data_IF_192273611794
#
_entry.id   IF_192273611794
#
_cell.length_a   1.000
_cell.length_b   1.000
_cell.length_c   1.000
_cell.angle_alpha   90.00
_cell.angle_beta   90.00
_cell.angle_gamma   90.00
#
_symmetry.space_group_name_H-M   'P 1'
#
loop_
_entity.id
_entity.type
_entity.pdbx_description
1 polymer ?
#
# COMPACT_ATOMS: atom_id res chain seq x y z
N UNK A 1 24.53 6.36 -6.61
CA UNK A 1 23.03 6.63 -7.51
C UNK A 1 21.87 5.56 -6.73
N UNK A 2 21.32 5.98 -5.69
CA UNK A 2 20.24 5.07 -4.97
C UNK A 2 20.01 3.35 -5.16
N UNK A 3 20.19 2.65 -4.64
CA UNK A 3 20.31 1.46 -5.23
C UNK A 3 18.25 0.89 -5.96
N UNK A 4 18.51 1.27 -7.26
CA UNK A 4 16.88 0.90 -7.54
C UNK A 4 17.05 -0.84 -8.10
N UNK A 5 17.76 -1.46 -7.31
CA UNK A 5 17.50 -2.87 -7.53
C UNK A 5 15.99 -3.30 -6.27
N UNK A 6 15.99 -2.55 -5.38
CA UNK A 6 14.93 -2.41 -4.55
C UNK A 6 13.74 -2.20 -4.37
N UNK A 7 13.10 -1.34 -5.51
CA UNK A 7 11.74 -1.44 -5.90
C UNK A 7 11.77 -1.62 -7.24
N UNK A 8 12.85 -1.80 -7.53
CA UNK A 8 12.26 -3.33 -9.18
C UNK A 8 12.02 -4.48 -8.61
N UNK A 9 12.91 -4.52 -7.93
CA UNK A 9 12.68 -6.40 -7.31
C UNK A 9 11.43 -6.91 -6.44
N UNK A 10 10.56 -5.67 -5.84
CA UNK A 10 9.52 -5.64 -5.53
C UNK A 10 8.14 -5.26 -6.04
N UNK A 11 8.73 -4.56 -7.49
CA UNK A 11 7.56 -4.18 -8.73
C UNK A 11 7.51 -5.66 -9.05
N UNK A 12 8.77 -6.52 -9.60
CA UNK A 12 8.45 -8.01 -10.19
C UNK A 12 7.61 -8.64 -9.39
N UNK A 13 7.63 -8.46 -7.99
CA UNK A 13 7.12 -9.56 -6.96
C UNK A 13 5.84 -9.23 -6.74
N UNK A 14 5.82 -8.16 -7.03
CA UNK A 14 4.05 -7.09 -7.28
C UNK A 14 3.47 -7.85 -8.22
N UNK A 15 4.31 -7.98 -9.23
CA UNK A 15 3.59 -8.02 -10.83
C UNK A 15 3.14 -9.50 -10.90
N UNK A 16 3.93 -10.66 -9.89
CA UNK A 16 3.87 -11.66 -10.26
C UNK A 16 2.72 -12.33 -9.36
N UNK A 17 2.41 -12.03 -7.88
CA UNK A 17 1.75 -11.52 -7.07
C UNK A 17 -0.09 -11.57 -7.74
N UNK A 18 -0.96 -12.64 -6.85
CA UNK A 18 -2.55 -12.64 -7.08
C UNK A 18 -2.76 -11.48 -5.39
N UNK A 19 -2.62 -12.00 -4.39
CA UNK A 19 -2.64 -11.47 -3.57
C UNK A 19 -0.96 -10.90 -2.79
N UNK A 20 -1.65 -9.70 -2.19
CA UNK A 20 -0.68 -8.96 -1.30
C UNK A 20 -1.20 -8.93 0.32
N UNK A 21 -0.48 -9.61 1.42
CA UNK A 21 -0.60 -9.38 2.45
C UNK A 21 0.05 -8.44 3.11
N UNK A 22 -0.19 -7.02 3.82
CA UNK A 22 0.73 -6.72 4.56
C UNK A 22 0.58 -6.70 6.11
N UNK A 23 1.69 -7.14 6.91
CA UNK A 23 1.66 -7.06 8.22
C UNK A 23 2.15 -6.36 9.05
N UNK A 24 1.63 -5.36 10.18
CA UNK A 24 2.84 -3.88 10.30
C UNK A 24 1.41 -3.88 11.68
N UNK A 25 2.57 -3.40 12.89
CA UNK A 25 2.12 -2.50 13.85
C UNK A 25 1.43 -1.39 13.55
N UNK A 26 0.76 -0.44 14.20
CA UNK A 26 0.23 0.73 13.63
C UNK A 26 0.77 1.51 14.79
N UNK A 27 1.32 2.80 13.54
CA UNK A 27 2.57 3.63 14.62
C UNK A 27 1.66 5.32 14.16
N UNK A 28 1.20 5.62 15.18
CA UNK A 28 0.60 6.99 14.76
C UNK A 28 -0.73 6.94 13.64
N UNK A 29 -1.61 5.64 13.90
CA UNK A 29 -2.39 5.81 13.42
C UNK A 29 -2.17 5.65 11.56
N UNK A 30 -0.68 4.81 11.21
CA UNK A 30 -0.42 4.48 9.84
C UNK A 30 0.47 3.25 10.23
N UNK A 31 1.06 2.96 8.92
CA UNK A 31 2.14 1.94 8.69
C UNK A 31 3.58 2.67 9.20
N UNK A 32 4.15 1.64 9.58
CA UNK A 32 5.96 2.54 9.90
C UNK A 32 6.79 3.49 8.78
N UNK A 33 7.16 4.20 9.00
CA UNK A 33 7.76 4.78 8.30
C UNK A 33 8.61 4.32 7.27
N UNK A 34 9.18 3.19 6.98
CA UNK A 34 9.92 2.02 6.64
C UNK A 34 8.92 1.14 5.54
N UNK A 35 7.93 0.48 5.83
CA UNK A 35 6.91 0.79 5.17
C UNK A 35 6.29 1.65 4.16
N UNK A 36 5.98 3.24 4.61
CA UNK A 36 5.60 3.96 3.94
C UNK A 36 6.63 4.57 2.93
N UNK A 37 7.69 4.02 3.21
CA UNK A 37 8.83 4.61 2.44
C UNK A 37 9.23 3.54 1.25
N UNK A 38 8.51 2.27 1.36
CA UNK A 38 8.66 1.36 0.43
C UNK A 38 7.44 1.49 -0.41
N UNK A 39 6.09 2.33 -0.05
CA UNK A 39 5.12 2.18 -0.44
C UNK A 39 5.63 3.11 -1.36
N UNK A 40 6.04 4.37 -1.14
CA UNK A 40 6.37 5.56 -1.54
C UNK A 40 7.24 5.00 -3.16
N UNK A 41 8.52 4.64 -3.01
CA UNK A 41 9.06 3.90 -3.94
C UNK A 41 8.97 3.52 -4.78
N UNK A 42 7.90 1.77 -4.59
CA UNK A 42 7.20 0.97 -4.94
C UNK A 42 6.21 1.39 -6.30
N UNK A 43 5.09 1.80 -5.55
CA UNK A 43 3.95 1.88 -6.21
C UNK A 43 4.19 3.82 -7.23
N UNK A 44 4.84 3.80 -8.16
CA UNK A 44 5.01 4.53 -9.17
C UNK A 44 4.42 4.97 -10.03
N UNK A 45 4.13 6.24 -10.50
CA UNK A 45 3.53 6.47 -11.79
C UNK A 45 4.19 5.40 -13.00
N UNK A 46 3.22 4.69 -13.80
CA UNK A 46 4.21 3.72 -14.84
C UNK A 46 4.24 2.42 -14.20
N UNK A 47 3.96 2.26 -12.96
CA UNK A 47 3.70 0.66 -12.53
C UNK A 47 2.61 0.22 -11.22
N UNK A 48 2.07 1.00 -10.35
CA UNK A 48 1.14 0.59 -9.92
C UNK A 48 -0.07 1.95 -10.46
N UNK A 49 0.26 3.28 -11.15
CA UNK A 49 -1.12 3.88 -12.01
C UNK A 49 -0.39 4.42 -12.80
N UNK A 50 -0.91 5.23 -13.29
CA UNK A 50 -0.86 6.20 -14.19
C UNK A 50 -2.01 7.76 -13.90
N UNK A 51 -1.46 9.02 -13.95
CA UNK A 51 -2.51 10.05 -14.69
C UNK A 51 -2.61 10.48 -16.43
N UNK A 52 -4.05 10.34 -16.48
CA UNK A 52 -4.33 10.53 -17.85
C UNK A 52 -6.07 11.54 -17.64
N UNK A 53 -5.39 12.69 -18.35
CA UNK A 53 -6.51 13.62 -18.62
C UNK A 53 -7.27 13.98 -16.82
N UNK A 54 -6.57 14.40 -16.28
CA UNK A 54 -6.87 14.39 -14.76
C UNK A 54 -7.17 13.43 -13.84
N UNK A 55 -7.80 12.03 -14.52
CA UNK A 55 -8.19 11.03 -13.62
C UNK A 55 -6.48 9.93 -13.38
N UNK A 56 -6.67 9.37 -12.33
CA UNK A 56 -6.14 7.90 -12.22
C UNK A 56 -6.61 6.76 -12.83
N UNK A 57 -5.95 6.17 -13.76
CA UNK A 57 -5.64 4.89 -14.42
C UNK A 57 -4.89 3.88 -13.35
N UNK A 58 -5.60 2.99 -12.97
CA UNK A 58 -5.19 2.21 -11.80
C UNK A 58 -4.40 0.82 -12.54
N UNK A 59 -2.94 0.56 -12.66
CA UNK A 59 -2.49 -1.02 -13.37
C UNK A 59 -2.20 -1.98 -12.55
N UNK A 60 -2.69 -2.24 -11.37
CA UNK A 60 -3.03 -3.28 -10.54
C UNK A 60 -4.20 -3.62 -10.08
N UNK A 61 -5.04 -3.72 -11.41
CA UNK A 61 -6.24 -3.99 -11.55
C UNK A 61 -6.52 -5.70 -11.60
N UNK A 62 -7.48 -6.34 -10.55
CA UNK A 62 -7.42 -7.73 -10.34
C UNK A 62 -6.74 -8.43 -9.00
N UNK A 63 -5.84 -7.72 -8.83
CA UNK A 63 -4.92 -8.12 -7.47
C UNK A 63 -5.58 -7.87 -5.91
N UNK A 64 -5.22 -8.87 -4.93
CA UNK A 64 -6.09 -8.41 -4.31
C UNK A 64 -5.05 -8.32 -2.94
N UNK A 65 -5.27 -7.63 -1.84
CA UNK A 65 -4.65 -7.06 -0.75
C UNK A 65 -5.16 -7.36 0.56
N UNK A 66 -4.48 -7.88 1.32
CA UNK A 66 -5.39 -7.76 2.81
C UNK A 66 -4.18 -6.96 4.00
N UNK A 67 -4.94 -6.69 4.64
CA UNK A 67 -4.17 -5.90 5.83
C UNK A 67 -4.27 -6.46 7.20
N UNK A 68 -3.35 -6.84 7.89
CA UNK A 68 -3.45 -7.25 9.63
C UNK A 68 -2.53 -6.65 9.72
N UNK A 69 -2.77 -5.97 10.78
CA UNK A 69 -1.86 -5.03 11.95
C UNK A 69 -2.10 -5.23 13.34
N UNK A 70 -0.91 -4.94 13.84
CA UNK A 70 -1.31 -5.10 15.59
C UNK A 70 -1.75 -3.39 16.20
N UNK A 71 -2.07 -3.54 17.29
CA UNK A 71 -2.43 -2.22 17.99
C UNK A 71 -2.90 -2.70 19.80
N UNK A 72 -2.26 -1.49 20.38
CA UNK A 72 -2.91 -1.31 22.15
C UNK A 72 -4.52 -0.93 22.21
N UNK A 73 -5.13 -0.25 20.73
CA UNK A 73 -6.51 0.41 20.68
C UNK A 73 -7.39 -0.87 20.47
N UNK A 74 -8.28 -0.88 20.94
CA UNK A 74 -9.59 -1.47 20.37
C UNK A 74 -10.10 -1.38 18.61
N UNK A 75 -10.23 -2.18 18.07
CA UNK A 75 -10.75 -2.11 17.14
C UNK A 75 -11.71 -0.94 16.63
N UNK A 76 -12.66 -0.78 17.54
CA UNK A 76 -13.79 0.42 18.01
C UNK A 76 -13.47 1.84 17.51
N UNK A 77 -12.01 2.32 18.02
CA UNK A 77 -11.13 3.77 17.90
C UNK A 77 -10.97 3.63 16.93
N UNK A 78 -10.28 3.07 15.98
CA UNK A 78 -10.15 3.02 14.38
C UNK A 78 -11.44 3.09 13.43
N UNK A 79 -12.27 2.40 13.87
CA UNK A 79 -13.68 2.98 13.34
C UNK A 79 -14.03 3.81 13.48
N UNK A 80 -14.00 4.81 14.72
CA UNK A 80 -14.34 6.00 14.84
C UNK A 80 -13.69 7.30 14.61
N UNK A 81 -12.37 7.31 14.68
CA UNK A 81 -11.43 8.58 14.83
C UNK A 81 -10.75 8.30 13.02
N UNK A 82 -10.78 7.44 12.35
CA UNK A 82 -9.58 7.44 10.74
C UNK A 82 -9.16 5.94 11.24
N UNK A 83 -9.70 4.84 9.64
CA UNK A 83 -9.20 3.40 10.33
C UNK A 83 -7.84 3.11 9.08
N UNK A 84 -6.56 3.32 9.73
CA UNK A 84 -5.90 2.78 8.94
C UNK A 84 -5.94 1.74 7.87
N UNK A 85 -6.60 0.82 7.56
CA UNK A 85 -7.52 -0.35 7.22
C UNK A 85 -7.93 0.52 5.94
N UNK A 86 -9.26 1.69 6.65
CA UNK A 86 -9.72 2.31 5.16
C UNK A 86 -8.59 3.02 3.96
N UNK A 87 -7.69 3.36 4.46
CA UNK A 87 -6.67 4.33 3.69
C UNK A 87 -5.68 3.14 2.90
N UNK A 88 -5.93 1.75 3.13
CA UNK A 88 -5.47 0.78 1.76
C UNK A 88 -6.56 0.55 1.12
N UNK A 89 -7.94 0.83 1.24
CA UNK A 89 -8.85 0.31 0.56
C UNK A 89 -9.19 1.08 0.07
N UNK A 90 -9.08 2.35 0.03
CA UNK A 90 -9.11 3.52 -0.95
C UNK A 90 -8.12 3.79 -2.04
N UNK A 91 -7.20 2.81 -2.14
CA UNK A 91 -5.94 2.86 -2.88
C UNK A 91 -5.66 2.22 -4.56
N UNK A 92 -3.98 1.97 -4.76
CA UNK A 92 -4.22 0.80 -5.82
C UNK A 92 -4.85 -0.18 -6.33
N UNK A 93 -5.10 -1.03 -5.60
CA UNK A 93 -5.98 -2.27 -5.44
C UNK A 93 -7.18 -1.74 -5.53
N UNK A 94 -7.76 -2.62 -6.76
CA UNK A 94 -9.22 -2.49 -6.85
C UNK A 94 -9.52 -3.70 -6.82
#
# INVERSE_FOLDING_TARGET
MEDESFPKAVQEKIAWADRISFFFPVWWSAEPSVLKGMIDRVFTPGFAYNRRNGKIVKHLTGKKADVFTSSNFGGWYYKMFGNVVSRYKLGVFA
#
